data_IF_898589118365
#
_entry.id   IF_898589118365
#
_cell.length_a   1.000
_cell.length_b   1.000
_cell.length_c   1.000
_cell.angle_alpha   90.00
_cell.angle_beta   90.00
_cell.angle_gamma   90.00
#
_symmetry.space_group_name_H-M   'P 1'
#
loop_
_entity.id
_entity.type
_entity.pdbx_description
1 polymer ?
#
# COMPACT_ATOMS: atom_id res chain seq x y z
N UNK A 1 38.11 8.29 -25.88
CA UNK A 1 37.47 8.62 -24.90
C UNK A 1 36.22 7.79 -24.85
N UNK A 2 36.09 6.59 -23.40
CA UNK A 2 35.28 6.23 -23.63
C UNK A 2 33.93 7.06 -23.33
N UNK A 3 32.88 6.51 -24.11
CA UNK A 3 31.47 7.15 -23.71
C UNK A 3 31.00 7.03 -22.42
N UNK A 4 30.66 7.93 -21.86
CA UNK A 4 29.97 7.77 -20.83
C UNK A 4 29.02 7.15 -20.92
N UNK A 5 28.66 5.57 -20.75
CA UNK A 5 26.92 5.35 -20.63
C UNK A 5 26.44 6.08 -19.47
N UNK A 6 25.98 7.08 -19.19
CA UNK A 6 25.12 7.54 -18.22
C UNK A 6 23.79 6.65 -18.13
N UNK A 7 23.38 6.14 -18.82
CA UNK A 7 21.83 5.82 -18.84
C UNK A 7 21.76 4.46 -19.53
N UNK A 8 22.95 3.69 -19.43
CA UNK A 8 23.06 2.19 -20.44
C UNK A 8 21.85 1.42 -19.70
N UNK A 9 21.23 1.07 -20.17
CA UNK A 9 19.80 -0.41 -19.25
C UNK A 9 18.84 0.33 -18.71
N UNK A 10 18.99 1.95 -18.69
CA UNK A 10 17.60 2.39 -18.04
C UNK A 10 16.34 2.70 -19.15
N UNK A 11 15.00 2.50 -18.34
CA UNK A 11 13.98 2.38 -19.79
C UNK A 11 14.25 3.87 -20.51
N UNK A 12 13.44 4.26 -21.25
CA UNK A 12 13.42 4.99 -22.19
C UNK A 12 12.05 4.86 -22.95
N UNK A 13 11.37 6.14 -23.28
CA UNK A 13 10.16 6.26 -24.73
C UNK A 13 10.12 7.44 -25.43
N UNK A 14 9.92 7.37 -26.55
CA UNK A 14 9.99 8.87 -27.27
C UNK A 14 11.17 9.13 -27.49
N UNK A 15 11.57 10.64 -28.09
CA UNK A 15 11.98 10.97 -28.75
C UNK A 15 13.37 11.64 -27.67
N UNK A 16 14.63 10.67 -27.19
CA UNK A 16 15.38 10.99 -26.34
C UNK A 16 16.99 11.18 -27.05
N UNK A 17 17.43 12.40 -26.49
CA UNK A 17 18.90 12.77 -26.65
C UNK A 17 19.90 11.83 -26.53
N UNK A 18 20.47 11.82 -27.68
CA UNK A 18 22.00 10.33 -27.03
C UNK A 18 22.88 11.00 -26.69
N UNK A 19 23.00 12.26 -26.56
CA UNK A 19 24.12 13.24 -25.77
C UNK A 19 22.90 13.95 -24.29
N UNK A 20 24.37 14.03 -23.62
CA UNK A 20 23.80 14.75 -22.38
C UNK A 20 23.09 16.16 -22.36
N UNK A 21 21.90 16.33 -22.02
CA UNK A 21 21.43 16.97 -22.11
C UNK A 21 20.91 17.71 -23.78
N UNK A 22 19.78 17.84 -23.74
CA UNK A 22 19.16 18.00 -25.23
C UNK A 22 20.14 18.18 -26.74
N UNK A 23 21.28 18.63 -26.21
CA UNK A 23 22.49 18.73 -27.33
C UNK A 23 21.84 19.57 -28.55
N UNK A 24 21.59 19.23 -29.67
CA UNK A 24 21.14 20.07 -30.97
C UNK A 24 19.70 20.53 -30.74
N UNK A 25 18.95 19.35 -30.41
CA UNK A 25 17.13 19.28 -29.61
C UNK A 25 16.94 20.56 -28.98
N UNK A 26 18.21 20.91 -28.05
CA UNK A 26 17.98 22.30 -27.41
C UNK A 26 16.70 23.73 -27.28
N UNK A 27 17.02 23.39 -29.30
CA UNK A 27 16.09 24.98 -30.41
C UNK A 27 14.72 24.28 -29.96
N UNK A 28 14.17 22.79 -30.17
CA UNK A 28 13.01 22.47 -29.76
C UNK A 28 12.08 21.71 -28.92
N UNK A 29 12.97 21.12 -27.96
CA UNK A 29 12.87 20.66 -26.80
C UNK A 29 13.54 21.16 -25.38
N UNK A 30 12.84 21.16 -24.19
CA UNK A 30 13.30 21.48 -23.08
C UNK A 30 13.32 20.35 -21.71
N UNK A 31 14.38 20.49 -21.78
CA UNK A 31 15.03 18.97 -21.14
C UNK A 31 14.93 19.13 -19.13
N UNK A 32 13.66 18.73 -18.42
CA UNK A 32 13.81 18.63 -17.06
C UNK A 32 13.98 17.30 -16.37
N UNK A 33 14.92 17.73 -15.02
CA UNK A 33 15.61 16.81 -14.74
C UNK A 33 14.78 16.37 -13.42
N UNK A 34 14.27 15.33 -13.22
CA UNK A 34 13.55 14.27 -11.69
C UNK A 34 14.54 13.67 -11.08
N UNK A 35 15.03 14.79 -10.22
CA UNK A 35 16.28 13.70 -9.17
C UNK A 35 15.77 13.55 -7.43
N UNK A 36 16.44 12.21 -6.71
CA UNK A 36 15.98 12.50 -5.82
C UNK A 36 17.43 12.61 -4.76
N UNK A 37 17.59 12.49 -3.80
CA UNK A 37 18.53 12.57 -2.55
C UNK A 37 19.03 13.78 -3.09
N UNK A 38 18.94 14.87 -3.68
CA UNK A 38 19.57 16.01 -3.73
C UNK A 38 20.38 15.71 -5.38
N UNK A 39 19.88 15.09 -6.07
CA UNK A 39 20.28 14.48 -7.32
C UNK A 39 21.61 13.37 -7.24
N UNK A 40 21.80 12.96 -6.23
CA UNK A 40 22.39 11.31 -6.19
C UNK A 40 21.98 10.17 -5.94
N UNK A 41 20.49 10.53 -6.49
CA UNK A 41 19.63 9.56 -5.98
C UNK A 41 18.94 8.80 -7.48
N UNK A 42 18.19 8.44 -7.60
CA UNK A 42 17.31 7.78 -8.91
C UNK A 42 16.64 9.46 -9.37
N UNK A 43 17.18 8.95 -10.56
CA UNK A 43 16.92 10.10 -11.33
C UNK A 43 15.86 10.04 -12.75
N UNK A 44 15.44 10.85 -13.69
CA UNK A 44 14.72 10.24 -14.70
C UNK A 44 14.77 12.14 -15.42
N UNK A 45 14.54 12.21 -16.70
CA UNK A 45 14.64 13.48 -17.68
C UNK A 45 12.98 12.97 -18.75
N UNK A 46 12.54 14.38 -18.61
CA UNK A 46 11.46 14.39 -19.73
C UNK A 46 11.97 15.84 -20.44
N UNK A 47 11.55 15.29 -21.45
CA UNK A 47 12.09 16.48 -22.52
C UNK A 47 10.53 16.72 -23.00
N UNK A 48 9.95 18.37 -23.15
CA UNK A 48 9.07 18.79 -23.16
C UNK A 48 9.22 19.86 -24.17
N UNK A 49 7.87 20.34 -25.14
CA UNK A 49 7.96 21.38 -25.83
C UNK A 49 8.25 22.64 -25.88
N UNK A 50 7.49 22.65 -24.26
CA UNK A 50 7.50 24.25 -23.47
C UNK A 50 8.32 24.43 -22.76
N UNK A 51 9.04 25.27 -21.76
CA UNK A 51 9.82 25.25 -20.82
C UNK A 51 9.14 25.06 -19.86
N UNK A 52 9.22 23.79 -18.97
CA UNK A 52 8.35 23.51 -17.36
C UNK A 52 7.72 24.46 -16.48
N UNK A 53 8.92 25.92 -16.62
CA UNK A 53 8.76 26.76 -15.73
C UNK A 53 7.46 28.05 -16.13
N UNK A 54 6.90 27.75 -17.15
CA UNK A 54 6.08 28.69 -18.46
C UNK A 54 4.76 28.74 -17.30
N UNK A 55 4.29 28.82 -16.54
CA UNK A 55 3.49 29.42 -15.10
C UNK A 55 2.99 31.04 -15.53
N UNK A 56 1.84 31.16 -14.92
CA UNK A 56 1.30 32.25 -14.95
C UNK A 56 1.22 33.01 -13.77
N UNK A 57 2.27 34.00 -13.59
CA UNK A 57 2.53 33.94 -12.41
C UNK A 57 1.42 35.14 -11.50
N UNK A 58 0.36 35.43 -11.93
CA UNK A 58 -0.52 36.38 -11.65
C UNK A 58 -1.96 35.80 -11.25
N UNK A 59 -1.76 34.36 -11.55
CA UNK A 59 -2.80 33.54 -11.54
C UNK A 59 -2.52 31.98 -10.80
N UNK A 60 -0.88 32.07 -10.38
CA UNK A 60 -0.29 31.37 -9.13
C UNK A 60 -0.80 31.80 -7.94
N UNK A 61 -1.22 30.91 -7.04
CA UNK A 61 -1.29 31.55 -5.80
C UNK A 61 -1.21 29.88 -5.02
N UNK A 62 -1.16 29.87 -3.18
CA UNK A 62 -1.43 29.52 -2.06
C UNK A 62 -3.30 29.49 -1.98
N UNK A 63 -2.93 28.19 -1.68
CA UNK A 63 -4.71 27.79 -0.88
C UNK A 63 -5.07 27.27 0.01
N UNK A 64 -5.90 27.72 0.79
CA UNK A 64 -6.06 27.20 2.20
C UNK A 64 -6.22 25.74 2.18
N UNK A 65 -5.75 24.85 2.64
CA UNK A 65 -5.71 23.63 2.80
C UNK A 65 -6.85 23.14 2.97
N UNK A 66 -7.18 23.04 4.20
CA UNK A 66 -8.60 22.65 4.77
C UNK A 66 -9.70 23.17 3.75
N UNK A 67 -9.66 23.74 2.66
CA UNK A 67 -10.75 24.23 1.65
C UNK A 67 -10.68 23.20 0.63
N UNK A 68 -9.33 22.62 0.53
CA UNK A 68 -9.05 22.08 -0.80
C UNK A 68 -9.47 20.26 -0.56
N UNK A 69 -8.50 19.78 0.84
CA UNK A 69 -9.03 18.31 0.89
C UNK A 69 -9.48 18.29 2.34
N UNK A 70 -10.29 18.60 2.84
CA UNK A 70 -10.34 18.81 4.74
C UNK A 70 -10.44 17.53 5.25
N UNK A 71 -11.04 16.28 4.60
CA UNK A 71 -10.54 15.13 5.55
C UNK A 71 -9.48 14.50 4.94
N UNK A 72 -8.08 14.98 4.17
CA UNK A 72 -6.95 14.64 3.96
C UNK A 72 -6.10 15.32 5.10
N UNK A 73 -6.33 16.71 5.47
CA UNK A 73 -5.61 17.47 6.75
C UNK A 73 -6.51 17.41 8.01
N UNK A 74 -7.50 15.96 8.43
CA UNK A 74 -7.77 15.67 9.57
C UNK A 74 -6.98 15.85 10.98
N UNK A 75 -7.38 16.37 11.49
CA UNK A 75 -6.71 16.20 13.04
C UNK A 75 -6.07 14.63 13.15
N UNK A 76 -5.21 14.68 13.25
CA UNK A 76 -4.83 13.22 14.23
C UNK A 76 -4.72 12.85 15.66
N UNK A 77 -4.96 12.27 15.97
CA UNK A 77 -5.02 11.76 17.75
C UNK A 77 -4.43 10.65 17.76
N UNK A 78 -3.81 9.61 18.92
CA UNK A 78 -3.31 9.18 19.50
C UNK A 78 -4.76 7.85 19.24
N UNK A 79 -4.03 6.18 18.51
CA UNK A 79 -5.15 5.47 18.48
C UNK A 79 -5.46 5.06 19.34
N UNK A 80 -4.58 5.16 20.47
CA UNK A 80 -5.32 4.62 22.32
C UNK A 80 -5.12 3.08 22.46
N UNK A 81 -5.58 2.35 23.30
CA UNK A 81 -5.81 1.30 23.55
C UNK A 81 -6.65 0.63 23.30
N UNK A 82 -7.65 0.76 21.80
CA UNK A 82 -8.58 -0.28 21.43
C UNK A 82 -8.16 -0.05 20.35
N UNK A 83 -9.11 -1.62 19.87
CA UNK A 83 -9.11 -2.15 17.93
C UNK A 83 -9.87 -1.16 17.45
N UNK A 84 -9.85 -0.69 16.03
CA UNK A 84 -11.35 -0.02 15.19
C UNK A 84 -11.21 -0.70 13.93
N UNK A 85 -12.69 -1.07 14.07
CA UNK A 85 -12.92 -1.43 12.34
C UNK A 85 -13.92 -0.07 11.78
N UNK A 86 -12.88 0.52 10.67
CA UNK A 86 -13.48 1.53 9.62
C UNK A 86 -14.06 0.76 8.84
N UNK A 87 -15.28 1.53 8.47
CA UNK A 87 -16.36 1.72 7.36
C UNK A 87 -15.64 2.56 5.91
N UNK A 88 -16.34 1.97 5.55
CA UNK A 88 -15.75 2.57 4.25
C UNK A 88 -16.07 4.07 4.04
N UNK A 89 -15.46 4.59 2.91
CA UNK A 89 -16.16 6.11 2.77
C UNK A 89 -17.32 6.37 1.98
N UNK A 90 -18.14 7.18 2.34
CA UNK A 90 -19.29 6.96 1.12
C UNK A 90 -18.57 8.22 -0.14
N UNK A 91 -19.11 7.74 -1.55
CA UNK A 91 -19.00 9.04 -2.25
C UNK A 91 -19.67 10.35 -1.74
N UNK A 92 -18.91 11.54 -1.98
CA UNK A 92 -19.35 13.17 -1.74
C UNK A 92 -19.65 13.47 -3.06
N UNK A 93 -20.29 14.33 -3.59
CA UNK A 93 -20.41 14.16 -5.00
C UNK A 93 -19.51 15.98 -5.24
N UNK A 94 -19.54 15.96 -6.55
CA UNK A 94 -18.49 16.74 -6.99
C UNK A 94 -17.19 16.43 -6.59
N UNK A 95 -16.51 15.51 -5.97
CA UNK A 95 -15.21 14.95 -4.91
C UNK A 95 -14.31 14.09 -5.87
N UNK A 96 -13.16 14.57 -7.03
CA UNK A 96 -12.28 14.16 -7.26
C UNK A 96 -11.27 13.06 -6.48
N UNK A 97 -10.18 12.28 -6.83
CA UNK A 97 -9.25 11.49 -6.03
C UNK A 97 -8.98 12.23 -5.11
N UNK A 98 -8.62 13.93 -5.06
CA UNK A 98 -7.91 14.22 -4.56
C UNK A 98 -8.70 15.33 -3.40
N UNK A 99 -9.80 15.83 -3.73
CA UNK A 99 -10.50 16.47 -2.83
C UNK A 99 -11.22 15.71 -2.08
N UNK A 100 -11.11 14.59 -2.26
CA UNK A 100 -12.53 13.47 -1.80
C UNK A 100 -11.22 12.31 -0.91
N UNK A 101 -9.97 13.29 -0.82
CA UNK A 101 -8.76 12.25 0.19
C UNK A 101 -9.00 12.04 1.70
N UNK A 102 -9.71 11.61 3.06
CA UNK A 102 -9.24 11.28 3.45
C UNK A 102 -8.25 10.17 4.22
N UNK A 103 -7.50 11.01 5.43
CA UNK A 103 -7.11 10.31 6.18
C UNK A 103 -7.04 9.33 7.06
N UNK A 104 -6.32 8.36 7.38
CA UNK A 104 -6.92 6.94 8.19
C UNK A 104 -5.72 6.84 9.41
N UNK A 105 -4.45 6.93 9.33
CA UNK A 105 -3.74 6.60 9.94
C UNK A 105 -2.37 7.43 9.86
N UNK A 106 -1.40 7.70 10.21
CA UNK A 106 -0.49 8.47 9.81
C UNK A 106 0.97 8.18 11.49
N UNK A 107 2.17 7.88 10.87
CA UNK A 107 3.16 8.37 11.69
C UNK A 107 3.94 9.29 10.69
N UNK A 108 5.42 9.59 11.60
CA UNK A 108 6.24 11.01 11.09
C UNK A 108 6.83 10.16 9.63
N UNK A 109 6.77 9.18 9.02
CA UNK A 109 7.39 8.58 7.67
C UNK A 109 6.47 7.93 6.88
N UNK A 110 5.41 8.14 7.31
CA UNK A 110 4.07 6.96 5.92
C UNK A 110 2.25 7.80 6.81
N UNK A 111 1.71 7.49 5.93
CA UNK A 111 -0.36 7.80 6.14
C UNK A 111 -0.38 6.75 5.31
N UNK A 112 -1.56 6.56 5.45
CA UNK A 112 -2.65 5.57 4.84
C UNK A 112 -3.88 6.52 4.83
N UNK A 113 -4.64 6.32 3.45
CA UNK A 113 -5.71 7.29 3.37
C UNK A 113 -6.41 6.55 2.83
N UNK A 114 -7.78 7.16 2.61
CA UNK A 114 -8.94 6.46 1.41
C UNK A 114 -9.17 7.39 0.51
N UNK A 115 -10.28 7.21 -1.17
CA UNK A 115 -11.03 7.91 -1.41
C UNK A 115 -11.55 7.16 -2.61
N UNK A 116 -12.91 8.00 -2.11
CA UNK A 116 -14.02 7.60 -3.13
C UNK A 116 -14.53 8.33 -3.83
N UNK A 117 -14.26 8.67 -5.20
CA UNK A 117 -13.89 9.97 -6.22
C UNK A 117 -15.20 9.74 -7.22
N UNK A 118 -15.97 10.50 -7.30
CA UNK A 118 -17.16 10.51 -7.46
C UNK A 118 -17.87 11.61 -9.30
N UNK A 119 -16.24 12.72 -9.37
CA UNK A 119 -16.01 13.36 -10.24
C UNK A 119 -14.59 13.21 -11.04
N UNK A 120 -14.40 13.51 -11.99
CA UNK A 120 -13.48 13.89 -12.58
C UNK A 120 -12.72 14.82 -12.22
N UNK A 121 -11.19 14.37 -12.41
CA UNK A 121 -10.59 15.70 -12.18
C UNK A 121 -10.52 16.75 -13.01
N UNK A 122 -10.65 18.15 -12.75
CA UNK A 122 -10.38 19.35 -13.33
C UNK A 122 -8.87 20.26 -13.42
N UNK A 123 -8.18 19.83 -12.57
CA UNK A 123 -6.87 19.63 -12.91
C UNK A 123 -6.05 18.48 -12.73
N UNK A 124 -4.67 19.08 -12.37
CA UNK A 124 -3.57 18.05 -12.45
C UNK A 124 -3.22 18.11 -10.85
N UNK A 125 -2.47 17.38 -10.92
CA UNK A 125 -1.86 17.19 -9.42
C UNK A 125 -0.23 16.94 -9.21
N UNK A 126 0.56 17.57 -8.22
CA UNK A 126 1.74 17.03 -7.99
C UNK A 126 1.74 17.21 -6.03
N UNK A 127 2.32 16.06 -5.89
CA UNK A 127 2.86 15.78 -4.42
C UNK A 127 3.98 15.97 -3.90
N UNK A 128 4.51 17.18 -3.66
CA UNK A 128 6.03 17.59 -3.21
C UNK A 128 6.50 16.76 -2.06
N UNK A 129 5.59 16.01 -0.90
CA UNK A 129 5.96 15.65 0.02
C UNK A 129 6.44 13.94 0.40
N UNK A 130 5.39 13.68 -0.46
CA UNK A 130 5.10 12.06 -0.68
C UNK A 130 5.14 11.47 -2.03
N UNK A 131 5.88 10.40 -1.92
CA UNK A 131 5.84 9.15 -2.83
C UNK A 131 3.99 9.10 -2.51
N UNK A 132 3.39 8.76 -3.86
CA UNK A 132 2.22 7.83 -3.41
C UNK A 132 2.00 6.80 -3.88
N UNK A 133 1.75 5.56 -2.96
CA UNK A 133 1.07 4.09 -3.32
C UNK A 133 -0.67 4.11 -3.32
N UNK A 134 -1.08 4.13 -4.67
CA UNK A 134 -2.41 3.71 -4.67
C UNK A 134 -2.72 2.31 -4.68
N UNK A 135 -3.47 1.73 -3.84
CA UNK A 135 -4.23 0.10 -3.91
C UNK A 135 -5.36 0.87 -4.40
N UNK A 136 -6.20 -0.05 -5.79
CA UNK A 136 -7.17 0.62 -6.58
C UNK A 136 -8.27 -0.79 -5.67
N UNK A 137 -8.98 -0.39 -5.30
CA UNK A 137 -9.65 -1.55 -4.04
C UNK A 137 -11.13 -1.63 -4.90
N UNK A 138 -11.29 -0.76 -5.73
CA UNK A 138 -12.90 -0.69 -6.92
C UNK A 138 -12.67 0.29 -7.82
N UNK A 139 -13.07 -0.20 -9.03
CA UNK A 139 -13.37 0.62 -10.37
C UNK A 139 -11.90 0.59 -11.02
N UNK A 140 -11.80 1.39 -12.42
CA UNK A 140 -10.79 1.66 -13.11
C UNK A 140 -10.72 2.52 -13.88
N UNK A 141 -9.74 3.08 -15.14
CA UNK A 141 -9.37 4.25 -15.12
C UNK A 141 -7.97 4.15 -16.01
N UNK A 142 -7.49 5.16 -16.60
CA UNK A 142 -6.24 5.58 -16.49
C UNK A 142 -5.82 6.79 -15.58
N UNK A 143 -4.54 6.47 -15.20
CA UNK A 143 -3.54 7.68 -14.50
C UNK A 143 -2.61 8.05 -15.42
N UNK A 144 -3.12 9.24 -16.51
CA UNK A 144 -2.05 9.80 -17.04
C UNK A 144 -1.03 10.72 -16.01
N UNK A 145 0.29 10.41 -17.11
CA UNK A 145 0.99 11.23 -16.33
C UNK A 145 1.89 11.90 -17.28
N UNK A 146 3.29 12.69 -17.05
CA UNK A 146 3.85 13.44 -18.08
C UNK A 146 4.81 12.14 -18.30
N UNK A 147 5.13 10.88 -17.93
CA UNK A 147 6.01 9.71 -18.45
C UNK A 147 4.74 9.11 -19.69
N UNK A 148 3.75 9.39 -19.51
CA UNK A 148 2.81 8.42 -20.55
C UNK A 148 1.54 7.98 -19.48
N UNK A 149 1.05 7.37 -19.95
CA UNK A 149 -0.92 6.69 -19.47
C UNK A 149 -0.19 5.22 -18.62
N UNK A 150 -1.06 5.01 -17.62
CA UNK A 150 -0.97 3.97 -17.23
C UNK A 150 -2.41 3.12 -16.94
N UNK A 151 -3.02 2.47 -17.49
CA UNK A 151 -4.24 2.00 -17.30
C UNK A 151 -4.42 0.97 -16.52
N UNK A 152 -5.38 0.75 -15.07
CA UNK A 152 -5.48 0.58 -14.03
C UNK A 152 -6.83 0.16 -14.24
N UNK A 153 -6.62 -1.16 -12.57
CA UNK A 153 -8.25 -1.77 -12.82
C UNK A 153 -8.24 -2.37 -11.48
N UNK A 154 -9.11 -2.92 -10.58
CA UNK A 154 -9.41 -3.23 -9.60
C UNK A 154 -8.45 -4.39 -9.30
N UNK A 155 -7.54 -4.11 -8.05
CA UNK A 155 -6.59 -4.62 -7.70
C UNK A 155 -4.95 -4.91 -8.06
N UNK A 156 -4.97 -3.68 -8.61
CA UNK A 156 -3.51 -2.75 -8.96
C UNK A 156 -3.46 -1.71 -8.18
N UNK A 157 -2.06 -1.84 -8.11
CA UNK A 157 -1.23 -0.91 -7.36
C UNK A 157 -0.56 -0.16 -7.63
N UNK A 158 -0.77 1.64 -8.01
CA UNK A 158 -0.24 3.00 -8.79
C UNK A 158 0.74 3.12 -8.03
N UNK A 159 2.16 3.37 -8.53
CA UNK A 159 3.11 4.12 -7.55
C UNK A 159 3.27 5.42 -8.49
N UNK A 160 3.02 6.42 -7.37
CA UNK A 160 3.36 8.01 -8.11
C UNK A 160 4.14 8.44 -7.49
N UNK A 161 5.90 8.71 -7.92
CA UNK A 161 6.86 9.58 -7.20
C UNK A 161 6.44 10.86 -7.20
N UNK A 162 6.92 11.85 -5.89
CA UNK A 162 6.99 12.76 -5.14
C UNK A 162 7.14 13.77 -6.83
N UNK A 163 6.71 15.01 -6.90
CA UNK A 163 6.74 15.59 -8.03
C UNK A 163 6.49 15.06 -9.79
N UNK A 164 5.75 14.16 -9.57
CA UNK A 164 5.26 14.01 -10.98
C UNK A 164 3.71 14.68 -10.96
N UNK A 165 3.46 15.25 -11.70
CA UNK A 165 2.55 15.87 -12.73
C UNK A 165 1.68 14.62 -12.86
N UNK A 166 0.14 14.19 -12.89
CA UNK A 166 -0.41 13.45 -12.68
C UNK A 166 -1.99 13.91 -12.62
N UNK A 167 -2.96 12.85 -13.27
CA UNK A 167 -4.28 13.14 -13.22
C UNK A 167 -5.10 11.70 -13.27
N UNK A 168 -5.53 11.68 -12.74
CA UNK A 168 -6.95 10.47 -13.16
C UNK A 168 -7.91 11.01 -13.61
N UNK A 169 -8.18 9.90 -15.10
CA UNK A 169 -9.21 9.63 -15.84
C UNK A 169 -10.20 8.24 -15.50
N UNK A 170 -11.78 8.74 -14.46
CA UNK A 170 -12.11 7.32 -14.39
C UNK A 170 -12.86 6.92 -15.23
N UNK A 171 -13.14 5.50 -15.36
CA UNK A 171 -14.17 4.74 -15.82
C UNK A 171 -15.44 5.09 -15.33
N UNK A 172 -16.77 4.26 -16.23
CA UNK A 172 -17.78 4.60 -15.27
C UNK A 172 -18.04 3.22 -14.11
N UNK A 173 -18.40 3.87 -13.21
CA UNK A 173 -19.38 3.20 -11.94
C UNK A 173 -17.97 3.22 -10.79
N UNK A 174 -18.31 2.91 -9.69
CA UNK A 174 -18.25 3.31 -8.51
C UNK A 174 -16.11 2.86 -8.52
N UNK A 175 -15.70 3.79 -7.48
CA UNK A 175 -14.39 4.12 -7.18
C UNK A 175 -13.72 4.24 -6.04
N UNK A 176 -13.01 3.34 -5.71
CA UNK A 176 -12.53 3.28 -4.16
C UNK A 176 -10.91 2.82 -4.00
N UNK A 177 -9.82 3.44 -3.66
CA UNK A 177 -8.88 3.44 -3.10
C UNK A 177 -8.15 3.61 -2.18
N UNK A 178 -7.44 2.75 -1.75
CA UNK A 178 -6.61 3.06 -0.31
C UNK A 178 -5.03 3.41 -0.76
N UNK A 179 -4.70 4.41 -0.30
CA UNK A 179 -3.40 5.35 -0.35
C UNK A 179 -2.84 5.93 0.30
N UNK A 180 -1.81 5.40 0.24
CA UNK A 180 -0.21 5.29 1.17
C UNK A 180 0.63 5.98 0.43
N UNK A 181 0.98 7.20 1.89
CA UNK A 181 1.70 8.26 1.46
C UNK A 181 3.27 8.13 1.88
N UNK A 182 4.14 7.86 1.46
CA UNK A 182 5.57 7.68 1.69
C UNK A 182 6.93 9.22 1.98
N UNK A 183 6.71 9.37 2.79
CA UNK A 183 6.93 11.14 3.06
C UNK A 183 8.74 11.56 3.05
N UNK A 184 9.29 10.24 3.89
CA UNK A 184 11.05 10.46 3.77
C UNK A 184 12.18 9.43 2.72
N UNK A 185 10.86 8.64 1.81
CA UNK A 185 11.45 8.02 0.72
C UNK A 185 10.80 7.23 -0.19
N UNK A 186 11.48 6.86 -1.47
CA UNK A 186 10.36 6.20 -2.40
C UNK A 186 10.01 4.71 -1.58
N UNK A 187 8.91 3.76 -2.06
CA UNK A 187 9.08 2.02 -1.97
C UNK A 187 10.19 1.56 -2.50
N UNK A 188 10.03 0.89 -1.31
CA UNK A 188 11.33 -0.34 -2.05
C UNK A 188 10.45 -1.73 -2.35
N UNK A 189 10.95 -2.12 -3.41
CA UNK A 189 10.25 -3.39 -3.83
C UNK A 189 11.30 -4.29 -3.01
N UNK A 190 10.01 -5.21 -2.46
CA UNK A 190 10.69 -6.27 -1.26
C UNK A 190 11.32 -7.39 -1.96
N UNK A 191 11.89 -7.27 -3.35
CA UNK A 191 12.36 -8.26 -4.20
C UNK A 191 12.83 -9.44 -3.46
N UNK A 192 13.88 -9.35 -2.10
CA UNK A 192 14.50 -10.60 -1.76
C UNK A 192 14.56 -10.60 -0.22
N UNK A 193 14.21 -9.71 0.56
CA UNK A 193 13.91 -9.27 1.62
C UNK A 193 13.64 -10.80 3.21
N UNK A 194 12.78 -10.95 2.59
CA UNK A 194 12.00 -12.52 2.82
C UNK A 194 11.72 -13.76 2.72
N UNK A 195 12.35 -14.03 1.64
CA UNK A 195 12.15 -15.39 0.47
C UNK A 195 13.38 -15.79 0.21
N UNK A 196 14.41 -15.38 0.15
CA UNK A 196 15.81 -15.75 -0.50
C UNK A 196 15.78 -16.11 -1.91
N UNK A 197 15.27 -17.63 -2.31
CA UNK A 197 15.55 -17.11 -3.76
C UNK A 197 14.41 -17.49 -4.03
N UNK A 198 13.09 -17.88 -3.57
CA UNK A 198 11.71 -17.70 -3.98
C UNK A 198 10.93 -15.96 -3.75
N UNK A 199 10.90 -15.55 -4.66
CA UNK A 199 10.23 -14.26 -4.78
C UNK A 199 8.81 -14.16 -4.78
N UNK A 200 8.05 -13.56 -3.76
CA UNK A 200 6.64 -13.28 -3.89
C UNK A 200 5.87 -12.90 -5.16
N UNK A 201 6.98 -12.63 -5.73
CA UNK A 201 6.96 -11.59 -7.45
C UNK A 201 7.75 -11.56 -8.43
N UNK A 202 8.14 -10.66 -8.99
CA UNK A 202 9.30 -10.73 -10.31
C UNK A 202 9.38 -9.16 -10.25
N UNK A 203 10.99 -8.89 -10.81
CA UNK A 203 10.84 -7.43 -11.68
C UNK A 203 9.88 -7.26 -13.15
N UNK A 204 9.78 -8.11 -13.81
CA UNK A 204 8.52 -8.34 -15.16
C UNK A 204 7.46 -7.72 -14.37
N UNK A 205 6.95 -8.22 -13.49
CA UNK A 205 5.63 -7.95 -12.63
C UNK A 205 5.26 -6.02 -12.86
N UNK A 206 6.31 -5.37 -12.72
CA UNK A 206 6.02 -3.99 -12.77
C UNK A 206 6.05 -3.61 -13.83
N UNK A 207 4.93 -2.53 -14.22
CA UNK A 207 4.38 -2.24 -15.41
C UNK A 207 4.75 -0.69 -15.55
N UNK A 208 5.46 -0.24 -16.41
CA UNK A 208 6.24 1.19 -16.77
C UNK A 208 5.24 2.09 -18.13
N UNK A 209 5.32 3.54 -18.04
CA UNK A 209 4.48 3.79 -19.76
C UNK A 209 5.34 3.26 -20.93
N UNK A 210 4.81 2.58 -21.58
CA UNK A 210 5.54 2.21 -22.81
C UNK A 210 5.17 3.19 -24.32
N UNK A 211 4.11 4.22 -23.69
CA UNK A 211 3.95 5.05 -24.71
C UNK A 211 3.71 6.30 -23.88
N UNK A 212 4.00 7.97 -24.85
CA UNK A 212 3.53 8.95 -24.54
C UNK A 212 2.54 9.25 -25.09
N UNK A 213 1.47 10.24 -24.76
CA UNK A 213 0.26 11.12 -25.21
C UNK A 213 0.64 12.29 -24.92
N UNK A 214 1.91 12.71 -25.96
CA UNK A 214 1.71 14.17 -26.01
C UNK A 214 1.09 15.17 -26.26
N UNK A 215 1.10 15.95 -25.69
CA UNK A 215 -0.20 17.16 -25.97
C UNK A 215 0.23 18.19 -26.07
N UNK A 216 -0.23 19.08 -27.17
CA UNK A 216 0.66 20.65 -27.66
C UNK A 216 -0.79 21.59 -27.97
N UNK A 217 -1.64 21.30 -26.99
CA UNK A 217 -2.92 22.33 -26.46
C UNK A 217 -2.29 23.76 -25.66
N UNK A 218 -2.73 24.70 -26.71
CA UNK A 218 -2.96 25.73 -25.39
C UNK A 218 -3.89 26.36 -25.08
N UNK A 219 -4.00 26.35 -23.61
CA UNK A 219 -5.21 26.62 -22.87
C UNK A 219 -4.97 27.41 -21.24
N UNK A 220 -5.84 26.97 -20.34
CA UNK A 220 -5.35 27.08 -18.90
C UNK A 220 -5.56 25.77 -18.39
N UNK A 221 -4.54 25.38 -17.81
CA UNK A 221 -4.71 24.10 -17.51
C UNK A 221 -3.40 24.16 -16.09
N UNK A 222 -4.57 23.72 -14.64
CA UNK A 222 -4.10 24.23 -13.88
C UNK A 222 -3.50 23.01 -12.89
N UNK A 223 -2.27 23.21 -12.34
CA UNK A 223 -1.69 22.32 -11.43
C UNK A 223 -1.53 22.57 -10.35
N UNK A 224 -2.60 21.77 -9.06
CA UNK A 224 -2.37 21.97 -7.56
C UNK A 224 -1.27 21.19 -7.31
N UNK A 225 -0.61 21.68 -6.31
CA UNK A 225 0.75 20.85 -5.84
C UNK A 225 0.36 20.51 -4.06
N UNK A 226 0.36 19.49 -3.19
CA UNK A 226 1.09 19.97 -2.00
C UNK A 226 1.84 19.58 -1.58
N UNK A 227 2.36 20.19 -0.82
CA UNK A 227 3.88 20.58 0.56
C UNK A 227 3.41 20.43 1.68
N UNK A 228 3.47 19.45 2.11
CA UNK A 228 3.44 19.36 3.65
C UNK A 228 2.24 19.98 4.99
N UNK A 229 0.82 19.99 3.69
CA UNK A 229 -0.19 20.29 4.12
C UNK A 229 -0.78 21.57 3.67
N UNK A 230 0.31 22.61 2.77
CA UNK A 230 0.07 23.77 2.14
C UNK A 230 -0.20 23.54 0.50
N UNK A 231 -1.13 23.85 -0.10
CA UNK A 231 -1.36 23.65 -1.56
C UNK A 231 -0.97 24.78 -1.87
N UNK A 232 -0.52 24.57 -3.13
CA UNK A 232 -0.20 25.97 -4.41
C UNK A 232 -0.82 25.48 -5.56
N UNK A 233 -1.83 26.58 -6.28
CA UNK A 233 -2.18 26.91 -7.45
C UNK A 233 -1.67 27.07 -8.64
N UNK A 234 -1.23 26.14 -9.80
CA UNK A 234 -0.06 27.18 -10.62
C UNK A 234 -1.06 26.70 -12.04
N UNK A 235 -1.15 27.77 -13.07
CA UNK A 235 -1.65 27.74 -14.24
C UNK A 235 -1.11 27.84 -15.10
N UNK A 236 -0.87 26.39 -16.23
CA UNK A 236 -0.32 26.60 -17.43
C UNK A 236 -0.76 27.16 -18.65
N UNK A 237 -0.07 27.95 -19.37
CA UNK A 237 -0.88 28.21 -20.99
C UNK A 237 -0.88 27.05 -21.82
N UNK A 238 0.29 25.90 -21.38
CA UNK A 238 -0.17 24.80 -22.72
C UNK A 238 -0.31 23.67 -21.95
N UNK A 239 -0.37 22.48 -22.06
CA UNK A 239 -1.18 21.31 -21.80
C UNK A 239 0.43 20.76 -20.93
N UNK A 240 0.15 20.28 -19.25
CA UNK A 240 1.33 20.16 -18.80
C UNK A 240 1.78 18.66 -19.53
N UNK A 241 1.05 17.79 -20.14
CA UNK A 241 1.57 16.34 -20.59
C UNK A 241 2.27 16.57 -22.08
N UNK A 242 3.44 17.74 -22.20
CA UNK A 242 3.85 18.23 -23.34
C UNK A 242 5.18 17.18 -23.71
N UNK A 243 5.47 16.76 -23.25
CA UNK A 243 6.94 16.17 -22.80
C UNK A 243 6.84 15.05 -24.36
N UNK A 244 8.18 14.94 -25.11
CA UNK A 244 8.14 14.13 -26.26
C UNK A 244 8.92 12.99 -26.06
N UNK A 245 9.56 12.70 -25.18
CA UNK A 245 10.18 12.04 -24.56
C UNK A 245 10.89 11.85 -23.18
N UNK A 246 11.65 10.60 -22.55
CA UNK A 246 11.96 10.46 -21.25
C UNK A 246 12.78 9.22 -21.20
N UNK A 247 13.54 9.43 -20.23
CA UNK A 247 14.75 8.27 -19.58
C UNK A 247 14.67 8.48 -18.06
N UNK A 248 15.03 6.85 -17.24
CA UNK A 248 15.54 6.99 -16.04
C UNK A 248 14.93 6.32 -15.15
N UNK A 249 15.10 5.92 -14.28
CA UNK A 249 14.31 4.73 -13.38
C UNK A 249 13.61 5.86 -12.09
N UNK A 250 13.48 6.86 -12.25
CA UNK A 250 12.66 7.97 -11.41
C UNK A 250 11.11 7.93 -11.89
N UNK A 251 10.26 7.18 -11.89
CA UNK A 251 8.98 7.00 -12.63
C UNK A 251 7.77 6.82 -12.41
N UNK A 252 7.13 6.79 -12.34
CA UNK A 252 4.95 6.03 -12.35
C UNK A 252 5.34 4.60 -12.70
N UNK A 253 4.91 3.60 -12.25
CA UNK A 253 4.67 1.98 -12.57
C UNK A 253 3.67 1.49 -11.90
N UNK A 254 3.42 0.56 -12.14
CA UNK A 254 2.28 -0.24 -11.52
C UNK A 254 2.50 -1.80 -11.29
N UNK A 255 1.58 -2.10 -10.23
CA UNK A 255 1.70 -3.53 -10.00
C UNK A 255 0.43 -4.40 -9.56
N UNK A 256 0.15 -5.51 -9.85
CA UNK A 256 -0.92 -6.09 -9.76
C UNK A 256 -0.53 -7.34 -8.52
N UNK A 257 -1.87 -7.24 -7.86
CA UNK A 257 -1.93 -7.85 -6.58
C UNK A 257 -1.99 -9.14 -7.26
N UNK A 258 -2.62 -9.56 -7.96
CA UNK A 258 -2.76 -10.99 -9.28
C UNK A 258 -1.57 -11.77 -9.34
N UNK A 259 -0.53 -10.62 -9.59
CA UNK A 259 0.99 -11.38 -9.77
C UNK A 259 1.68 -11.73 -8.45
N UNK A 260 1.02 -11.55 -7.43
CA UNK A 260 1.63 -11.56 -5.94
C UNK A 260 1.70 -13.39 -6.08
N UNK A 261 2.45 -14.18 -6.32
CA UNK A 261 2.38 -15.95 -5.56
C UNK A 261 2.27 -16.11 -4.24
N UNK A 262 1.11 -16.59 -3.45
CA UNK A 262 1.15 -16.82 -1.96
C UNK A 262 2.10 -17.43 -1.33
N UNK A 263 2.81 -17.43 -0.72
CA UNK A 263 3.83 -18.13 0.19
C UNK A 263 3.15 -19.20 1.49
N UNK A 264 3.53 -20.37 1.30
CA UNK A 264 2.55 -21.58 2.24
C UNK A 264 3.87 -22.26 2.61
N UNK A 265 3.53 -22.93 3.74
CA UNK A 265 4.50 -23.51 4.49
C UNK A 265 3.34 -24.56 5.32
N UNK A 266 3.24 -25.98 4.46
CA UNK A 266 3.02 -27.19 5.83
C UNK A 266 2.95 -27.18 7.58
N UNK A 267 4.51 -27.22 7.76
CA UNK A 267 4.72 -27.23 8.97
C UNK A 267 5.09 -26.34 9.77
N UNK A 268 5.32 -24.80 9.09
CA UNK A 268 5.79 -23.85 9.88
C UNK A 268 5.10 -22.50 9.30
N UNK A 269 4.85 -21.69 10.13
CA UNK A 269 4.41 -20.69 10.22
C UNK A 269 5.08 -19.62 9.26
N UNK A 270 4.36 -18.75 8.50
CA UNK A 270 5.15 -17.76 7.71
C UNK A 270 4.98 -16.68 8.15
N UNK A 271 5.70 -15.79 8.59
CA UNK A 271 5.34 -14.53 9.49
C UNK A 271 4.95 -13.70 8.06
N UNK A 272 3.95 -12.31 8.91
CA UNK A 272 3.40 -11.44 7.48
C UNK A 272 4.61 -10.90 7.14
N UNK A 273 5.76 -10.57 7.35
CA UNK A 273 7.13 -10.53 6.52
C UNK A 273 6.96 -11.08 5.39
N UNK A 274 6.99 -12.50 5.33
CA UNK A 274 6.56 -13.15 4.44
C UNK A 274 6.15 -12.53 2.94
N UNK A 275 4.67 -11.88 3.49
CA UNK A 275 4.18 -11.38 2.35
C UNK A 275 4.14 -9.58 1.90
N UNK A 276 5.01 -9.70 2.28
CA UNK A 276 5.86 -8.04 2.17
C UNK A 276 5.81 -7.50 0.41
N UNK A 277 5.37 -7.22 -0.47
CA UNK A 277 5.74 -6.72 -1.46
C UNK A 277 5.85 -4.72 -1.49
N UNK A 278 5.96 -3.74 -0.70
CA UNK A 278 6.60 -2.94 -0.15
C UNK A 278 7.11 -2.42 1.14
N UNK A 279 8.46 -1.99 0.90
CA UNK A 279 8.98 -1.40 2.12
C UNK A 279 9.21 0.11 1.76
N UNK A 280 8.36 0.88 2.57
CA UNK A 280 8.68 2.25 2.50
C UNK A 280 9.19 2.81 3.90
N UNK A 281 9.54 3.61 3.96
CA UNK A 281 10.32 4.53 5.36
C UNK A 281 9.43 4.34 6.89
N UNK A 282 9.57 3.61 7.13
CA UNK A 282 8.86 3.48 8.72
C UNK A 282 7.40 2.47 8.66
N UNK A 283 7.01 1.49 6.92
CA UNK A 283 6.18 1.30 7.26
C UNK A 283 6.15 0.38 6.01
N UNK A 284 5.48 -0.66 6.55
CA UNK A 284 5.50 -2.33 5.42
C UNK A 284 4.38 -2.70 4.52
N UNK A 285 3.81 -2.87 3.49
CA UNK A 285 2.94 -3.40 2.68
C UNK A 285 3.19 -4.80 2.32
N UNK A 286 2.03 -5.50 3.15
CA UNK A 286 2.23 -6.86 2.92
C UNK A 286 0.67 -7.41 2.37
N UNK A 287 0.75 -7.93 1.15
CA UNK A 287 -0.30 -8.78 0.42
C UNK A 287 -0.84 -10.15 1.08
N UNK A 288 -1.75 -10.56 1.29
CA UNK A 288 -2.14 -12.21 1.47
C UNK A 288 -3.53 -12.21 0.26
N UNK A 289 -2.70 -13.31 -0.11
CA UNK A 289 -3.62 -13.57 -1.09
C UNK A 289 -4.11 -15.37 -0.81
N UNK A 290 -5.42 -15.73 -2.13
CA UNK A 290 -5.67 -16.78 -1.75
C UNK A 290 -4.77 -17.70 -2.02
N UNK A 291 -4.25 -18.62 -1.13
CA UNK A 291 -3.84 -19.46 -0.39
C UNK A 291 -4.19 -20.95 0.29
N UNK A 292 -3.64 -21.76 0.57
CA UNK A 292 -3.62 -23.26 0.96
C UNK A 292 -3.76 -23.21 2.33
N UNK A 293 -4.69 -23.78 3.40
CA UNK A 293 -4.67 -23.69 4.93
C UNK A 293 -2.83 -24.63 5.29
N UNK A 294 -2.57 -24.02 6.08
CA UNK A 294 -1.37 -24.84 7.10
C UNK A 294 -2.52 -26.60 7.47
N UNK A 295 -1.42 -27.37 7.48
CA UNK A 295 -2.17 -28.90 7.54
C UNK A 295 -1.62 -29.31 9.03
N UNK A 296 -0.22 -29.15 9.15
CA UNK A 296 0.24 -29.39 10.83
C UNK A 296 0.48 -28.32 11.61
N UNK A 297 0.51 -26.93 10.75
CA UNK A 297 1.27 -25.73 11.63
C UNK A 297 -0.09 -24.86 12.69
N UNK A 298 0.00 -23.79 12.40
CA UNK A 298 -0.63 -22.90 13.02
C UNK A 298 -1.78 -22.86 11.55
N UNK A 299 -3.20 -22.91 12.27
CA UNK A 299 -4.38 -23.46 11.20
C UNK A 299 -5.17 -21.70 11.07
N UNK A 300 -5.09 -20.71 12.13
CA UNK A 300 -5.56 -19.40 11.97
C UNK A 300 -4.19 -18.49 12.41
N UNK A 301 -4.54 -17.35 12.49
CA UNK A 301 -3.60 -16.19 13.32
C UNK A 301 -3.36 -16.54 14.60
N UNK A 302 -2.44 -16.59 14.86
CA UNK A 302 -2.42 -16.72 16.40
C UNK A 302 -2.74 -15.52 16.78
N UNK A 303 -2.89 -15.52 18.19
CA UNK A 303 -2.88 -13.97 19.16
C UNK A 303 -1.60 -13.95 19.13
N UNK A 304 -1.36 -12.63 19.00
CA UNK A 304 -0.39 -11.69 18.86
C UNK A 304 -0.66 -10.28 18.93
N UNK A 305 0.46 -9.61 19.90
CA UNK A 305 0.82 -8.32 19.47
C UNK A 305 2.10 -7.68 19.29
N UNK A 306 2.04 -6.60 17.88
CA UNK A 306 3.49 -6.12 17.02
C UNK A 306 3.68 -5.30 18.41
N UNK A 307 4.75 -5.13 19.25
CA UNK A 307 5.19 -4.49 19.93
C UNK A 307 5.88 -3.02 19.04
N UNK A 308 5.94 -2.88 17.77
CA UNK A 308 6.72 -2.11 17.19
C UNK A 308 6.09 -1.11 16.12
N UNK A 309 4.81 -1.68 15.54
CA UNK A 309 4.00 -1.85 14.70
C UNK A 309 2.71 -1.30 14.85
N UNK A 310 1.98 -0.02 14.48
CA UNK A 310 0.20 -0.19 14.41
C UNK A 310 0.03 -1.27 13.28
N UNK A 311 -0.54 -1.92 13.08
CA UNK A 311 -1.37 -3.08 12.25
C UNK A 311 -2.26 -2.02 11.48
N UNK A 312 -2.87 -2.22 9.96
CA UNK A 312 -4.04 -1.71 9.53
C UNK A 312 -4.53 -3.16 8.43
N UNK A 313 -5.41 -3.67 8.45
CA UNK A 313 -5.58 -4.51 7.44
C UNK A 313 -6.62 -4.32 6.96
N UNK A 314 -6.60 -3.66 5.61
CA UNK A 314 -7.57 -3.42 4.20
C UNK A 314 -8.10 -5.00 3.47
N UNK A 315 -9.56 -5.17 3.47
CA UNK A 315 -10.19 -6.16 3.79
C UNK A 315 -10.86 -6.29 2.06
N UNK A 316 -9.70 -6.87 1.12
CA UNK A 316 -9.94 -6.39 -0.30
C UNK A 316 -11.18 -7.40 -0.82
N UNK A 317 -10.81 -8.45 -0.87
CA UNK A 317 -12.05 -9.27 -1.73
C UNK A 317 -12.20 -10.71 -0.74
N UNK A 318 -13.17 -11.29 -0.44
CA UNK A 318 -13.46 -13.00 -0.59
C UNK A 318 -14.16 -13.34 0.68
N UNK A 319 -13.26 -14.40 1.70
CA UNK A 319 -14.38 -14.80 2.64
C UNK A 319 -13.19 -14.39 4.09
N UNK A 320 -13.56 -13.45 4.64
CA UNK A 320 -12.15 -13.16 5.63
C UNK A 320 -12.27 -13.82 7.14
N UNK A 321 -11.99 -15.45 6.80
CA UNK A 321 -11.97 -16.66 7.96
C UNK A 321 -11.79 -15.93 9.37
N UNK A 322 -11.31 -15.78 9.38
CA UNK A 322 -10.30 -15.37 10.57
C UNK A 322 -10.86 -14.49 11.68
N UNK A 323 -11.78 -13.34 10.72
CA UNK A 323 -12.36 -12.14 11.58
C UNK A 323 -14.39 -12.49 11.43
N UNK A 324 -15.01 -13.54 11.28
CA UNK A 324 -15.99 -14.29 11.66
C UNK A 324 -17.25 -13.44 11.01
N UNK A 325 -17.14 -12.86 10.10
CA UNK A 325 -18.49 -12.15 9.41
C UNK A 325 -18.18 -10.17 9.88
N UNK A 326 -17.22 -10.11 11.26
CA UNK A 326 -17.23 -8.61 11.47
C UNK A 326 -16.87 -7.62 10.48
N UNK A 327 -16.09 -8.41 9.57
CA UNK A 327 -15.25 -7.33 8.62
C UNK A 327 -15.97 -7.77 6.97
N UNK A 328 -16.24 -6.47 6.43
CA UNK A 328 -17.04 -6.97 4.71
C UNK A 328 -15.70 -6.46 3.64
N UNK A 329 -16.01 -6.64 2.51
CA UNK A 329 -15.03 -5.57 1.61
C UNK A 329 -15.00 -4.16 1.48
N UNK A 330 -13.68 -3.44 1.73
CA UNK A 330 -13.70 -2.05 1.87
C UNK A 330 -13.43 -1.45 2.66
N UNK A 331 -13.74 -2.25 3.82
CA UNK A 331 -13.40 -2.14 5.78
C UNK A 331 -11.89 -2.06 5.47
N UNK A 332 -11.42 -1.28 6.68
CA UNK A 332 -9.55 -1.14 7.38
C UNK A 332 -10.31 -1.39 9.04
N UNK A 333 -9.73 -2.30 9.01
CA UNK A 333 -8.79 -2.93 10.93
C UNK A 333 -7.88 -1.79 11.17
N UNK A 334 -7.91 -1.32 12.31
CA UNK A 334 -6.71 -0.89 13.12
C UNK A 334 -6.59 -1.63 13.83
N UNK A 335 -5.31 -1.70 14.33
CA UNK A 335 -4.57 -2.51 15.52
C UNK A 335 -3.55 -1.81 16.18
N UNK A 336 -3.64 -1.04 17.42
CA UNK A 336 -3.07 -0.66 17.86
C UNK A 336 -1.73 -1.16 18.41
N UNK A 337 -0.53 -0.14 18.45
CA UNK A 337 0.83 -0.87 18.89
C UNK A 337 0.41 -2.00 20.41
N UNK A 338 1.03 -2.88 20.57
CA UNK A 338 1.18 -3.59 22.40
C UNK A 338 -0.06 -4.36 22.54
N UNK A 339 -1.31 -4.12 21.72
CA UNK A 339 -2.64 -4.48 21.89
C UNK A 339 -2.64 -5.91 20.65
N UNK A 340 -2.78 -7.15 21.84
CA UNK A 340 -3.33 -8.62 21.56
C UNK A 340 -4.17 -8.48 20.98
N UNK A 341 -4.27 -9.09 19.77
CA UNK A 341 -5.38 -9.12 19.01
C UNK A 341 -5.24 -10.92 18.24
N UNK A 342 -6.01 -11.53 17.12
CA UNK A 342 -6.33 -12.61 17.13
C UNK A 342 -7.40 -12.95 16.12
N UNK A 343 -7.72 -14.42 16.29
CA UNK A 343 -8.92 -15.06 15.09
C UNK A 343 -10.20 -14.80 16.29
N UNK A 344 -11.18 -14.72 15.38
CA UNK A 344 -12.24 -14.22 16.22
C UNK A 344 -12.69 -15.85 17.37
N UNK A 345 -13.73 -15.86 18.15
CA UNK A 345 -14.13 -16.85 19.17
C UNK A 345 -14.72 -17.82 17.78
N UNK A 346 -15.39 -17.46 16.83
CA UNK A 346 -16.03 -18.49 15.62
C UNK A 346 -15.14 -19.01 14.89
N UNK A 347 -13.80 -18.48 14.66
CA UNK A 347 -13.36 -18.51 13.70
C UNK A 347 -12.17 -20.38 14.73
N UNK A 348 -11.79 -19.66 15.69
CA UNK A 348 -10.96 -20.52 16.88
C UNK A 348 -12.17 -21.73 16.76
N UNK A 349 -13.29 -21.09 17.22
CA UNK A 349 -14.32 -22.47 17.18
C UNK A 349 -14.46 -23.49 16.34
N UNK A 350 -14.56 -23.24 15.10
CA UNK A 350 -14.83 -23.87 14.07
C UNK A 350 -13.11 -24.53 13.66
N UNK A 351 -12.27 -23.91 14.47
CA UNK A 351 -10.64 -24.64 14.38
C UNK A 351 -10.69 -26.22 15.23
N UNK A 352 -11.38 -25.72 16.36
CA UNK A 352 -11.40 -26.60 17.47
C UNK A 352 -12.34 -27.77 17.04
N UNK A 353 -13.48 -27.34 16.27
CA UNK A 353 -14.11 -28.24 16.08
C UNK A 353 -13.87 -29.08 14.79
N UNK A 354 -13.08 -29.08 14.25
CA UNK A 354 -11.69 -29.25 13.04
C UNK A 354 -12.61 -29.03 11.72
N UNK A 355 -13.23 -27.92 11.37
CA UNK A 355 -14.00 -27.27 10.62
C UNK A 355 -13.56 -26.38 9.89
N UNK A 356 -11.98 -26.39 9.65
CA UNK A 356 -10.88 -25.54 9.25
C UNK A 356 -11.71 -25.32 7.25
N UNK A 357 -10.89 -24.40 7.07
CA UNK A 357 -11.54 -24.00 5.63
C UNK A 357 -10.13 -24.80 4.51
N UNK A 358 -10.35 -25.71 3.86
CA UNK A 358 -9.11 -25.88 3.02
C UNK A 358 -8.46 -24.45 2.48
N UNK A 359 -8.62 -23.98 2.13
CA UNK A 359 -8.17 -22.86 1.31
C UNK A 359 -8.60 -21.57 2.15
N UNK A 360 -7.89 -20.46 1.88
CA UNK A 360 -8.10 -19.31 2.34
C UNK A 360 -8.38 -18.40 0.86
N UNK A 361 -9.90 -18.00 1.28
CA UNK A 361 -10.55 -17.42 -0.18
C UNK A 361 -9.86 -15.67 0.26
N UNK A 362 -9.43 -15.34 0.52
CA UNK A 362 -9.22 -14.09 0.49
C UNK A 362 -8.08 -13.23 0.36
N UNK A 363 -8.51 -11.93 -0.17
CA UNK A 363 -7.28 -10.86 -0.41
C UNK A 363 -7.39 -10.01 0.88
N UNK A 364 -6.16 -9.58 1.51
CA UNK A 364 -6.13 -8.74 2.34
C UNK A 364 -4.64 -7.61 2.20
N UNK A 365 -4.75 -6.35 2.49
CA UNK A 365 -3.64 -5.57 2.31
C UNK A 365 -3.53 -5.11 3.17
N UNK A 366 -1.97 -5.38 4.31
CA UNK A 366 -2.19 -5.11 5.09
C UNK A 366 -0.72 -3.95 5.00
N UNK A 367 -1.06 -2.85 6.02
CA UNK A 367 -0.02 -2.16 6.14
C UNK A 367 0.45 -1.66 7.56
N UNK A 368 2.07 -2.16 7.99
CA UNK A 368 2.71 -2.15 9.24
C UNK A 368 3.23 -0.50 9.56
N UNK A 369 2.43 0.01 10.45
CA UNK A 369 3.46 1.81 10.50
C UNK A 369 4.06 1.25 12.00
N UNK A 370 5.59 1.71 12.11
CA UNK A 370 6.21 1.97 12.82
C UNK A 370 6.33 2.58 13.47
N UNK A 371 6.48 2.48 15.11
CA UNK A 371 6.27 3.37 16.23
C UNK A 371 4.15 3.34 15.94
N UNK A 372 4.39 4.44 17.35
CA UNK A 372 2.78 4.77 17.70
C UNK A 372 1.92 5.37 16.31
N UNK A 373 1.31 4.68 15.51
CA UNK A 373 0.61 5.68 14.27
C UNK A 373 -0.67 6.34 14.72
N UNK A 374 -0.60 7.28 14.42
CA UNK A 374 -1.75 8.16 14.83
C UNK A 374 -3.18 8.13 14.24
N UNK A 375 -4.41 8.13 14.75
CA UNK A 375 -5.93 7.98 13.85
C UNK A 375 -6.41 9.51 14.07
N UNK A 376 -6.73 9.46 12.49
CA UNK A 376 -7.46 11.06 12.24
C UNK A 376 -8.77 10.91 12.52
N UNK A 377 -9.78 12.10 12.86
CA UNK A 377 -10.70 12.15 13.35
C UNK A 377 -11.82 11.90 12.36
N UNK A 378 -11.63 11.82 11.07
CA UNK A 378 -11.62 11.36 10.03
C UNK A 378 -12.04 9.85 9.79
N UNK A 379 -11.25 9.40 10.24
CA UNK A 379 -11.10 7.80 10.53
C UNK A 379 -12.31 7.63 12.19
N UNK A 380 -11.81 8.18 12.98
CA UNK A 380 -13.03 7.60 13.92
C UNK A 380 -14.24 8.12 13.77
N UNK A 381 -14.63 8.76 12.49
CA UNK A 381 -15.89 9.17 11.95
C UNK A 381 -16.71 8.37 11.54
N UNK A 382 -15.56 7.09 10.92
CA UNK A 382 -15.66 5.43 10.11
C UNK A 382 -15.90 4.54 11.18
N UNK A 383 -15.19 4.97 12.25
CA UNK A 383 -15.32 3.42 13.26
C UNK A 383 -16.73 3.31 13.65
N UNK A 384 -16.64 2.00 13.12
CA UNK A 384 -17.92 1.04 14.02
C UNK A 384 -17.58 0.87 15.32
N UNK A 385 -19.18 1.06 15.94
CA UNK A 385 -18.49 0.92 17.48
C UNK A 385 -19.15 -0.50 17.75
N UNK A 386 -18.80 -1.07 19.04
CA UNK A 386 -18.42 -2.29 19.41
C UNK A 386 -17.31 -3.89 18.91
N UNK A 387 -16.52 -2.87 17.91
CA UNK A 387 -15.00 -3.85 17.20
C UNK A 387 -15.12 -4.58 18.52
N UNK A 388 -14.63 -3.76 19.67
CA UNK A 388 -14.12 -4.53 21.23
C UNK A 388 -14.81 -6.02 21.35
N UNK A 389 -16.01 -5.38 21.35
CA UNK A 389 -17.13 -6.33 21.81
C UNK A 389 -16.88 -8.16 21.20
N UNK A 390 -16.55 -7.61 19.59
CA UNK A 390 -16.59 -8.94 18.68
C UNK A 390 -15.67 -9.73 19.32
N UNK A 391 -14.88 -10.16 19.92
CA UNK A 391 -14.21 -10.97 20.78
C UNK A 391 -14.96 -11.64 22.30
N UNK A 392 -16.22 -10.90 22.70
CA UNK A 392 -17.14 -11.31 23.82
C UNK A 392 -17.08 -12.62 24.04
N UNK A 393 -16.92 -13.61 22.95
CA UNK A 393 -17.07 -14.79 22.94
C UNK A 393 -16.23 -15.68 23.38
N UNK A 394 -15.10 -15.09 24.14
CA UNK A 394 -13.78 -15.88 24.85
C UNK A 394 -14.48 -15.53 26.50
N UNK A 395 -15.51 -14.58 26.79
CA UNK A 395 -15.69 -14.74 27.47
C UNK A 395 -17.01 -14.81 28.54
N UNK A 396 -17.78 -15.27 27.23
CA UNK A 396 -19.05 -15.95 27.47
C UNK A 396 -19.46 -17.68 26.77
N UNK A 397 -18.65 -18.33 25.97
CA UNK A 397 -18.75 -19.15 25.44
C UNK A 397 -18.27 -20.36 26.63
N UNK A 398 -18.79 -21.57 26.84
CA UNK A 398 -17.85 -22.35 27.82
C UNK A 398 -16.50 -23.34 27.66
N UNK A 399 -16.51 -22.99 26.94
CA UNK A 399 -14.81 -23.61 25.74
C UNK A 399 -13.68 -22.70 25.97
N UNK A 400 -14.12 -21.22 26.51
CA UNK A 400 -13.12 -20.83 26.44
C UNK A 400 -12.77 -19.87 28.12
N UNK A 401 -13.86 -20.34 28.74
CA UNK A 401 -14.24 -19.38 29.64
C UNK A 401 -13.27 -20.05 31.31
N UNK A 402 -13.04 -19.90 32.16
CA UNK A 402 -12.17 -20.04 33.04
C UNK A 402 -12.46 -21.69 33.66
N UNK A 403 -11.58 -22.42 33.49
CA UNK A 403 -11.54 -23.94 33.94
C UNK A 403 -10.46 -24.31 34.54
N UNK A 404 -11.44 -24.23 36.20
CA UNK A 404 -10.00 -24.62 37.52
C UNK A 404 -9.71 -26.00 37.25
N UNK A 405 -9.68 -26.82 36.70
CA UNK A 405 -8.46 -28.59 35.82
C UNK A 405 -8.01 -27.82 34.45
N UNK A 406 -8.07 -27.06 34.18
CA UNK A 406 -7.55 -26.58 32.53
C UNK A 406 -5.85 -26.57 32.74
N UNK A 407 -4.99 -26.29 34.12
CA UNK A 407 -3.79 -26.52 34.19
C UNK A 407 -3.16 -28.43 34.07
N UNK A 408 -4.00 -28.78 35.25
CA UNK A 408 -4.43 -30.16 35.11
C UNK A 408 -3.69 -31.06 33.65
N UNK A 409 -5.19 -30.28 33.04
CA UNK A 409 -5.34 -31.36 31.37
C UNK A 409 -3.69 -30.72 30.62
N UNK A 410 -3.49 -29.68 30.62
CA UNK A 410 -2.33 -29.21 29.99
C UNK A 410 -0.97 -30.37 30.81
N UNK A 411 -0.62 -30.59 31.76
CA UNK A 411 0.37 -30.90 31.92
C UNK A 411 0.11 -32.63 31.91
N UNK A 412 -1.01 -32.98 31.91
CA UNK A 412 -1.07 -34.11 31.59
C UNK A 412 -1.26 -34.91 29.98
N UNK A 413 -1.51 -33.70 29.12
CA UNK A 413 -1.26 -33.25 27.74
C UNK A 413 0.21 -33.49 27.43
N UNK A 414 0.80 -32.95 28.20
CA UNK A 414 2.29 -32.59 27.56
C UNK A 414 3.29 -33.94 27.91
N UNK A 415 2.68 -34.60 29.27
CA UNK A 415 3.33 -35.49 29.52
C UNK A 415 3.16 -36.53 28.52
N UNK A 416 1.67 -36.78 27.73
CA UNK A 416 1.57 -38.08 26.84
C UNK A 416 2.03 -37.48 25.68
N UNK A 417 2.24 -36.49 25.12
CA UNK A 417 2.68 -36.15 24.26
C UNK A 417 4.88 -36.13 24.50
N UNK A 418 5.15 -36.24 25.62
CA UNK A 418 7.06 -36.65 25.25
C UNK A 418 6.82 -38.01 25.74
N UNK A 419 5.89 -38.42 25.93
CA UNK A 419 6.57 -40.41 26.07
C UNK A 419 6.02 -41.11 24.38
N UNK A 420 5.06 -39.98 23.95
CA UNK A 420 5.07 -40.31 22.41
C UNK A 420 6.30 -40.23 21.50
N UNK A 421 7.22 -39.32 21.80
CA UNK A 421 8.34 -38.75 21.34
C UNK A 421 9.64 -39.47 21.74
N UNK A 422 9.47 -40.09 22.93
CA UNK A 422 10.09 -40.99 23.18
C UNK A 422 10.34 -42.71 22.65
N UNK A 423 9.24 -42.81 22.81
CA UNK A 423 8.79 -44.23 21.86
C UNK A 423 9.21 -44.18 20.16
N UNK A 424 9.11 -42.78 19.46
CA UNK A 424 9.30 -42.39 17.90
C UNK A 424 10.89 -42.13 17.55
N UNK A 425 12.00 -42.01 18.99
CA UNK A 425 13.06 -42.16 18.40
C UNK A 425 14.06 -43.49 18.09
N UNK A 426 14.59 -43.83 17.33
CA UNK A 426 14.89 -45.31 16.70
C UNK A 426 15.68 -45.49 17.50
N UNK A 427 15.68 -46.66 18.03
CA UNK A 427 16.35 -47.59 19.24
C UNK A 427 17.61 -47.86 18.35
N UNK A 428 18.82 -47.06 18.88
CA UNK A 428 20.10 -47.40 17.98
C UNK A 428 20.25 -46.38 17.24
N UNK A 429 21.35 -45.52 18.62
CA UNK A 429 22.44 -45.01 18.46
C UNK A 429 23.04 -44.54 19.61
N UNK A 430 23.51 -46.06 20.18
CA UNK A 430 24.62 -45.80 21.54
C UNK A 430 25.89 -45.82 21.00
N UNK A 431 26.29 -44.56 21.76
CA UNK A 431 27.75 -43.73 21.70
C UNK A 431 29.09 -45.38 20.73
N UNK A 432 29.07 -45.22 19.68
CA UNK A 432 30.10 -45.55 19.34
C UNK A 432 31.23 -44.82 19.39
N UNK A 433 31.60 -44.45 21.05
CA UNK A 433 32.85 -43.76 21.38
C UNK A 433 34.23 -44.19 20.70
N UNK A 434 34.59 -43.28 20.06
CA UNK A 434 35.89 -42.85 19.55
C UNK A 434 36.65 -41.62 19.10
#
# INVERSE_FOLDING_TARGET
MEKFEYFSGVPEVGIVPRAPHAGPLLRHVYEQEHGRGGFAGKVSHTYHLYPPTNWLPEESRLLEGSSFAPHWESPLRPVGGIHHALGMTAPEPSRDVYRGMGRLVANATAAMNVTAPSAPMDHFFEHHSATLVFFIHQGSGTLETTFGPIAYRKGDFLIVPKGITHRFELDAGPQYYWVYESFTGDPEKAEAVTTGQFLTHSRSDYKYPRSLDTRNEAGHFEIISKTDGTYARRVHPTHPFDAVGWRGTYLPYKFAVEDVRPLVADRSHVPPSGHTVFILPGCYICVFTVRSAEKEGLWVPFFHNNLDYCETLGYHVGRFFSRGGVFSEGMVSVHPVGLPHGPHPTALGALLDDKRPQMFEEVGIMADFANPARISDFALGLSRPGYMASWSGYVTEPRFVHDPGRLAKVRGEAERLADARDTMRPKGSEDEGR
#
